data_IF_936368080401
#
_entry.id   IF_936368080401
#
_cell.length_a   1.000
_cell.length_b   1.000
_cell.length_c   1.000
_cell.angle_alpha   90.00
_cell.angle_beta   90.00
_cell.angle_gamma   90.00
#
_symmetry.space_group_name_H-M   'P 1'
#
loop_
_entity.id
_entity.type
_entity.pdbx_description
1 polymer ?
#
# COMPACT_ATOMS: atom_id res chain seq x y z
N UNK A 1 8.34 -14.84 -8.78
CA UNK A 1 6.96 -14.77 -8.04
C UNK A 1 7.37 -14.38 -6.50
N UNK A 2 8.55 -14.83 -5.60
CA UNK A 2 8.66 -14.37 -4.54
C UNK A 2 9.18 -13.28 -4.32
N UNK A 3 9.80 -12.12 -5.38
CA UNK A 3 10.58 -10.60 -4.98
C UNK A 3 9.03 -9.76 -5.37
N UNK A 4 7.81 -10.38 -6.32
CA UNK A 4 6.63 -9.85 -6.35
C UNK A 4 5.91 -9.52 -5.18
N UNK A 5 5.91 -10.95 -4.43
CA UNK A 5 4.65 -10.88 -3.07
C UNK A 5 5.82 -10.20 -2.22
N UNK A 6 6.76 -10.27 -2.24
CA UNK A 6 7.76 -9.57 -1.37
C UNK A 6 7.66 -7.78 -1.45
N UNK A 7 7.14 -7.31 -2.52
CA UNK A 7 7.28 -6.33 -2.98
C UNK A 7 5.52 -5.25 -2.56
N UNK A 8 4.89 -6.71 -2.81
CA UNK A 8 2.84 -6.03 -2.55
C UNK A 8 2.87 -6.20 -1.38
N UNK A 9 3.79 -7.30 -0.29
CA UNK A 9 3.88 -7.20 1.25
C UNK A 9 4.34 -5.33 2.02
N UNK A 10 5.59 -5.81 1.01
CA UNK A 10 6.27 -4.90 2.11
C UNK A 10 5.87 -3.48 1.23
N UNK A 11 5.18 -3.02 -0.04
CA UNK A 11 4.53 -1.76 -0.06
C UNK A 11 3.12 -1.84 1.02
N UNK A 12 2.57 -2.62 1.37
CA UNK A 12 1.27 -2.20 2.33
C UNK A 12 1.68 -1.80 3.59
N UNK A 13 3.05 -2.59 3.94
CA UNK A 13 3.76 -2.22 5.33
C UNK A 13 3.90 -0.58 5.15
N UNK A 14 4.51 -0.38 4.23
CA UNK A 14 5.39 0.72 3.71
C UNK A 14 4.19 2.14 3.88
N UNK A 15 3.38 1.66 3.52
CA UNK A 15 2.11 2.45 3.18
C UNK A 15 1.03 2.68 4.59
N UNK A 16 1.17 1.54 5.45
CA UNK A 16 0.75 1.98 6.64
C UNK A 16 1.54 2.67 7.54
N UNK A 17 2.62 2.37 7.37
CA UNK A 17 3.03 2.95 8.16
C UNK A 17 3.91 4.73 7.69
N UNK A 18 3.61 5.14 6.78
CA UNK A 18 3.68 6.42 5.81
C UNK A 18 2.37 6.96 6.71
N UNK A 19 1.31 6.50 6.59
CA UNK A 19 -0.02 7.08 7.22
C UNK A 19 -0.33 7.23 8.54
N UNK A 20 0.09 6.43 9.35
CA UNK A 20 0.52 6.37 10.39
C UNK A 20 1.33 7.80 11.12
N UNK A 21 2.72 7.39 10.32
CA UNK A 21 3.59 8.56 10.83
C UNK A 21 2.95 10.42 10.34
N UNK A 22 2.17 10.28 9.07
CA UNK A 22 1.40 11.36 8.42
C UNK A 22 0.22 11.96 9.32
N UNK A 23 -0.29 10.99 9.97
CA UNK A 23 -0.97 11.20 11.10
C UNK A 23 -0.89 12.40 12.29
N UNK A 24 0.18 11.31 12.49
CA UNK A 24 0.99 11.82 13.66
C UNK A 24 1.83 13.06 14.08
N UNK A 25 2.56 13.38 12.28
CA UNK A 25 2.93 14.48 12.01
C UNK A 25 1.82 15.92 11.87
N UNK A 26 0.82 15.93 11.55
CA UNK A 26 -0.83 16.37 11.16
C UNK A 26 -0.70 16.84 12.44
N UNK A 27 -0.99 15.85 13.38
CA UNK A 27 -1.26 16.13 14.92
C UNK A 27 -0.66 17.00 15.90
N UNK A 28 0.90 17.04 15.22
CA UNK A 28 1.61 17.63 15.96
C UNK A 28 2.23 18.92 15.15
N UNK A 29 1.44 19.38 13.74
CA UNK A 29 1.66 20.02 13.27
C UNK A 29 0.99 21.47 13.47
N UNK A 30 -0.06 20.80 14.30
CA UNK A 30 -1.41 22.37 14.03
C UNK A 30 -1.97 22.47 13.19
N UNK A 31 -2.00 23.95 13.22
CA UNK A 31 -2.71 24.72 11.59
C UNK A 31 -1.68 26.07 11.64
N UNK A 32 -0.44 26.08 11.83
CA UNK A 32 0.52 27.01 11.62
C UNK A 32 1.48 26.08 11.53
N UNK A 33 2.22 25.28 11.72
CA UNK A 33 3.52 24.12 11.99
C UNK A 33 3.40 23.59 10.05
N UNK A 34 4.41 23.62 9.62
CA UNK A 34 4.81 23.00 8.18
C UNK A 34 5.01 21.09 8.68
N UNK A 35 3.59 20.87 8.02
CA UNK A 35 3.55 19.43 8.14
C UNK A 35 4.48 18.50 6.92
N UNK A 36 5.56 19.30 6.42
CA UNK A 36 6.64 18.78 5.85
C UNK A 36 7.47 18.46 6.26
N UNK A 37 7.73 19.29 7.13
CA UNK A 37 9.09 18.86 8.15
C UNK A 37 9.19 18.54 9.71
N UNK A 38 7.37 17.84 10.17
CA UNK A 38 7.19 17.29 10.85
C UNK A 38 6.73 16.08 10.27
N UNK A 39 6.40 15.86 8.97
CA UNK A 39 6.72 14.60 8.71
C UNK A 39 8.27 14.04 8.28
N UNK A 40 9.06 15.00 7.72
CA UNK A 40 10.77 14.76 7.46
C UNK A 40 11.42 14.22 9.10
N UNK A 41 10.49 15.04 10.04
CA UNK A 41 11.14 13.86 11.63
C UNK A 41 10.61 13.10 12.44
N UNK A 42 9.58 12.38 11.55
CA UNK A 42 8.68 11.47 11.80
C UNK A 42 9.48 10.32 11.68
N UNK A 43 10.14 9.15 12.65
CA UNK A 43 10.87 8.08 12.11
C UNK A 43 9.81 7.32 11.70
N UNK A 44 8.70 7.25 12.09
CA UNK A 44 7.53 6.05 10.82
C UNK A 44 7.58 7.02 9.88
N UNK A 45 7.58 7.63 9.02
CA UNK A 45 7.49 8.53 7.62
C UNK A 45 8.68 8.40 7.19
N UNK A 46 9.84 8.35 7.50
CA UNK A 46 11.19 7.89 7.44
C UNK A 46 11.24 6.28 7.15
N UNK A 47 11.03 5.49 8.09
CA UNK A 47 10.98 4.15 7.77
C UNK A 47 10.23 3.38 6.93
N UNK A 48 8.59 4.15 6.71
CA UNK A 48 7.55 3.89 5.68
C UNK A 48 7.90 4.41 4.43
N UNK A 49 8.88 5.66 4.03
CA UNK A 49 9.43 5.79 3.31
C UNK A 49 10.58 4.87 2.54
N UNK A 50 11.38 4.15 3.57
CA UNK A 50 12.76 3.30 3.32
C UNK A 50 11.76 2.01 2.50
N UNK A 51 11.18 1.54 3.66
CA UNK A 51 9.99 0.11 3.11
C UNK A 51 9.47 0.47 2.09
N UNK A 52 8.38 1.80 1.57
CA UNK A 52 7.99 1.83 0.18
C UNK A 52 9.14 2.11 -0.97
N UNK A 53 10.09 2.65 -0.57
CA UNK A 53 11.38 2.33 -1.73
C UNK A 53 12.12 1.40 -1.78
N UNK A 54 12.56 0.43 -0.93
CA UNK A 54 12.79 -0.72 -1.20
C UNK A 54 11.45 -2.00 -1.68
N UNK A 55 9.98 -1.97 -1.76
CA UNK A 55 9.30 -2.37 -2.55
C UNK A 55 9.34 -1.74 -3.79
N UNK A 56 9.66 -0.96 -4.37
CA UNK A 56 9.29 0.04 -5.43
C UNK A 56 10.57 -0.67 -6.63
N UNK A 57 11.59 -0.97 -5.87
CA UNK A 57 12.86 -1.32 -6.39
C UNK A 57 12.07 -2.95 -6.84
N UNK A 58 11.53 -3.71 -5.99
CA UNK A 58 11.61 -4.81 -5.80
C UNK A 58 10.50 -5.27 -7.24
N UNK A 59 9.73 -4.11 -7.26
CA UNK A 59 8.04 -3.82 -7.88
C UNK A 59 9.14 -3.78 -9.57
N UNK A 60 9.99 -2.70 -9.57
CA UNK A 60 10.76 -2.54 -11.58
C UNK A 60 11.45 -3.75 -11.38
N UNK A 61 12.06 -4.91 -10.44
CA UNK A 61 12.93 -5.88 -10.93
C UNK A 61 11.19 -6.91 -11.17
N UNK A 62 10.55 -6.62 -10.52
CA UNK A 62 9.63 -7.84 -11.07
C UNK A 62 8.83 -7.37 -12.29
N UNK A 63 8.23 -6.14 -12.71
CA UNK A 63 8.24 -5.60 -13.97
C UNK A 63 9.44 -5.96 -15.32
N UNK A 64 10.75 -6.10 -14.56
CA UNK A 64 11.61 -6.19 -15.43
C UNK A 64 11.88 -7.76 -16.04
N UNK A 65 11.03 -8.69 -15.18
CA UNK A 65 11.84 -10.57 -15.06
C UNK A 65 10.13 -11.07 -15.36
N UNK A 66 8.73 -10.44 -15.08
CA UNK A 66 7.28 -11.24 -15.14
C UNK A 66 6.50 -10.82 -16.21
N UNK A 67 5.83 -11.01 -16.85
CA UNK A 67 4.70 -10.47 -17.38
C UNK A 67 3.75 -10.09 -17.00
N UNK A 68 3.52 -8.94 -17.43
CA UNK A 68 2.31 -7.75 -17.11
C UNK A 68 1.18 -8.20 -16.71
N UNK A 69 0.76 -9.22 -17.26
CA UNK A 69 -0.03 -9.47 -17.69
C UNK A 69 -0.41 -10.99 -15.89
N UNK A 70 0.79 -11.27 -15.51
CA UNK A 70 0.57 -12.01 -14.51
C UNK A 70 1.07 -10.52 -13.07
N UNK A 71 1.89 -9.98 -13.43
CA UNK A 71 2.16 -8.70 -12.39
C UNK A 71 1.14 -7.94 -11.89
N UNK A 72 0.33 -7.50 -13.04
CA UNK A 72 -0.85 -6.33 -12.39
C UNK A 72 -1.89 -7.17 -11.55
N UNK A 73 -2.20 -8.25 -11.61
CA UNK A 73 -2.93 -9.05 -10.76
C UNK A 73 -2.83 -8.94 -9.25
N UNK A 74 -1.38 -9.33 -9.08
CA UNK A 74 -0.96 -9.24 -7.88
C UNK A 74 -0.75 -7.92 -7.38
N UNK A 75 -0.80 -6.85 -7.91
CA UNK A 75 -0.50 -5.30 -7.29
C UNK A 75 -1.69 -5.24 -7.36
N UNK A 76 -3.20 -5.78 -7.59
CA UNK A 76 -4.82 -5.43 -7.38
C UNK A 76 -4.77 -6.19 -5.78
N UNK A 77 -4.32 -7.21 -5.53
CA UNK A 77 -4.35 -7.82 -4.53
C UNK A 77 -3.51 -7.06 -3.67
N UNK A 78 -2.27 -6.79 -3.31
CA UNK A 78 -1.50 -6.03 -3.00
C UNK A 78 -2.49 -4.46 -2.40
N UNK A 79 -3.48 -3.99 -3.54
CA UNK A 79 -4.04 -2.25 -3.31
C UNK A 79 -5.69 -2.96 -1.81
N UNK A 80 -6.15 -4.15 -1.76
CA UNK A 80 -6.61 -4.97 -1.34
C UNK A 80 -6.19 -5.32 0.16
N UNK A 81 -4.93 -5.76 0.10
CA UNK A 81 -4.06 -6.15 1.44
C UNK A 81 -4.15 -4.18 2.27
N UNK A 82 -3.86 -3.66 1.50
CA UNK A 82 -3.39 -2.36 2.07
C UNK A 82 -4.91 -1.47 2.53
N UNK A 83 -5.95 -1.69 1.82
CA UNK A 83 -7.63 -1.29 2.27
C UNK A 83 -7.73 -2.48 3.61
N UNK A 84 -7.63 -3.71 3.30
CA UNK A 84 -7.43 -4.52 4.49
C UNK A 84 -6.67 -4.02 5.79
N UNK A 85 -5.41 -3.61 5.80
CA UNK A 85 -4.59 -3.29 6.71
C UNK A 85 -4.56 -2.40 7.40
N UNK A 86 -5.58 -1.34 6.66
CA UNK A 86 -5.73 0.21 6.71
C UNK A 86 -7.01 0.30 7.62
N UNK A 87 -8.48 -0.48 7.44
CA UNK A 87 -9.39 -0.98 8.06
C UNK A 87 -9.29 -1.50 9.52
N UNK A 88 -7.89 -3.02 9.58
CA UNK A 88 -7.70 -3.61 11.22
C UNK A 88 -6.47 -2.95 11.60
N UNK A 89 -5.82 -2.12 10.72
CA UNK A 89 -4.47 -1.86 12.20
C UNK A 89 -4.85 0.03 12.35
N UNK A 90 -5.08 0.70 11.49
CA UNK A 90 -5.76 1.67 11.11
C UNK A 90 -6.62 2.34 12.36
N UNK A 91 -7.66 1.53 12.03
CA UNK A 91 -8.98 1.34 12.36
C UNK A 91 -9.78 2.75 11.43
N UNK A 92 -9.66 2.57 9.95
CA UNK A 92 -9.94 3.55 9.49
C UNK A 92 -11.88 3.00 9.10
N UNK A 93 -12.52 4.10 9.15
CA UNK A 93 -14.14 3.54 9.13
C UNK A 93 -14.19 3.33 7.50
N UNK A 94 -14.50 1.69 7.24
CA UNK A 94 -14.75 1.58 5.81
C UNK A 94 -15.89 1.16 5.77
N UNK A 95 -16.26 2.05 4.12
CA UNK A 95 -17.67 1.73 4.33
C UNK A 95 -18.54 0.40 3.49
N UNK A 96 -19.25 0.03 3.58
CA UNK A 96 -20.01 -1.23 3.06
C UNK A 96 -19.84 -1.33 1.28
N UNK A 97 -20.07 0.23 1.00
CA UNK A 97 -19.35 0.11 -0.24
C UNK A 97 -18.04 -0.18 -0.76
N UNK A 98 -17.32 0.44 0.31
CA UNK A 98 -15.77 -0.02 0.36
C UNK A 98 -15.51 -1.46 0.33
N UNK A 99 -16.15 -2.40 0.85
CA UNK A 99 -16.37 -3.90 0.84
C UNK A 99 -16.56 -4.30 -0.15
N UNK A 100 -17.77 -3.93 -1.01
CA UNK A 100 -18.47 -4.18 -2.50
C UNK A 100 -17.31 -4.44 -3.41
N UNK A 101 -16.89 -2.96 -3.22
CA UNK A 101 -16.04 -2.42 -4.20
C UNK A 101 -14.75 -2.56 -4.07
N UNK A 102 -13.89 -3.41 -3.24
CA UNK A 102 -13.13 -4.42 -2.71
C UNK A 102 -13.21 -6.05 -3.54
N UNK A 103 -14.47 -6.77 -3.00
CA UNK A 103 -15.24 -8.01 -3.68
C UNK A 103 -15.19 -7.85 -4.79
N UNK A 104 -15.81 -7.06 -5.67
CA UNK A 104 -15.87 -6.65 -7.12
C UNK A 104 -13.93 -6.78 -8.22
N UNK A 105 -13.23 -5.87 -7.29
CA UNK A 105 -11.94 -6.06 -8.13
C UNK A 105 -11.48 -7.25 -7.25
N UNK A 106 -11.81 -8.52 -6.48
CA UNK A 106 -11.34 -9.46 -6.18
C UNK A 106 -12.00 -10.52 -7.48
N UNK A 107 -13.25 -10.73 -7.65
CA UNK A 107 -14.28 -11.05 -8.84
C UNK A 107 -13.25 -10.60 -9.97
N UNK A 108 -13.29 -9.67 -10.44
CA UNK A 108 -12.59 -8.83 -11.93
C UNK A 108 -11.23 -9.87 -12.02
N UNK A 109 -10.27 -9.84 -10.92
CA UNK A 109 -9.01 -10.46 -10.72
C UNK A 109 -8.98 -11.93 -11.07
N UNK A 110 -9.92 -12.39 -10.44
CA UNK A 110 -9.84 -14.12 -10.74
C UNK A 110 -10.53 -14.17 -12.62
N UNK A 111 -11.46 -13.63 -12.79
CA UNK A 111 -11.59 -13.29 -13.93
C UNK A 111 -10.72 -13.26 -15.19
N UNK A 112 -9.15 -12.01 -15.06
CA UNK A 112 -8.53 -11.71 -15.36
C UNK A 112 -7.27 -13.11 -15.24
N UNK A 113 -7.36 -13.82 -14.25
CA UNK A 113 -6.52 -14.68 -14.41
C UNK A 113 -7.10 -16.11 -14.96
N UNK A 114 -8.17 -16.20 -14.96
CA UNK A 114 -9.26 -17.43 -15.50
C UNK A 114 -9.01 -17.26 -17.19
N UNK A 115 -8.78 -16.10 -17.53
CA UNK A 115 -8.73 -15.79 -18.86
C UNK A 115 -7.38 -15.59 -19.69
N UNK A 116 -6.33 -16.22 -19.11
CA UNK A 116 -4.53 -15.81 -19.54
C UNK A 116 -4.24 -17.20 -19.43
#
# INVERSE_FOLDING_TARGET
>A
MMLLLFAVFSSAGGQIMLKHGMRSAAAAAGHEGSLAMRAATSPWVVLGLVVFGVSALAWMITLATVPLSIAYPFNALGYLLIVLAGATVLHERTSMWTWGGSFLVVVGLITVMVGQ
#
